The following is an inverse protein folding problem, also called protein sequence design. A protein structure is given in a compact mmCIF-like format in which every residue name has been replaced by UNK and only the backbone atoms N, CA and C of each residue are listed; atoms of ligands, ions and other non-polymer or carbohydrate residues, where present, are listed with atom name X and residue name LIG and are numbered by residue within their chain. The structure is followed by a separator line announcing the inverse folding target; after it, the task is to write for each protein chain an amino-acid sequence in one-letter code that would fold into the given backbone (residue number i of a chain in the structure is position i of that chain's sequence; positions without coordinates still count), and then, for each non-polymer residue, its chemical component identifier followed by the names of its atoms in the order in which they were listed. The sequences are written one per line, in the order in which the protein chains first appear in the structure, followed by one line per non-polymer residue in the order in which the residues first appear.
data_IF_843920174812
#
_entry.id   IF_843920174812
#
_cell.length_a   1.000
_cell.length_b   1.000
_cell.length_c   1.000
_cell.angle_alpha   90.00
_cell.angle_beta   90.00
_cell.angle_gamma   90.00
#
_symmetry.space_group_name_H-M   'P 1'
#
loop_
_entity.id
_entity.type
_entity.pdbx_description
1 polymer ?
#
# COMPACT_ATOMS: atom_id res chain seq x y z
N UNK A 1 72.99 55.00 61.49
CA UNK A 1 72.57 54.53 60.27
C UNK A 1 71.26 53.15 60.29
N UNK A 2 71.46 52.31 61.06
CA UNK A 2 70.28 50.74 60.84
C UNK A 2 69.28 51.52 61.03
N UNK A 3 68.83 52.65 62.12
CA UNK A 3 67.54 52.78 62.84
C UNK A 3 66.28 53.08 61.32
N UNK A 4 67.11 54.23 60.22
CA UNK A 4 66.37 54.88 59.45
C UNK A 4 66.52 53.65 58.50
N UNK A 5 67.34 53.04 58.22
CA UNK A 5 66.92 51.68 57.23
C UNK A 5 65.99 50.83 57.46
N UNK A 6 65.52 50.26 59.06
CA UNK A 6 64.56 49.40 59.50
C UNK A 6 63.18 50.22 59.26
N UNK A 7 63.25 51.86 59.17
CA UNK A 7 61.90 52.60 59.14
C UNK A 7 61.66 51.97 57.97
N UNK A 8 62.50 52.42 56.68
CA UNK A 8 62.44 52.56 55.45
C UNK A 8 61.96 50.69 55.24
N UNK A 9 62.13 50.06 55.04
CA UNK A 9 62.21 48.53 55.02
C UNK A 9 60.80 48.26 55.50
N UNK A 10 60.24 48.35 56.58
CA UNK A 10 59.28 48.46 57.28
C UNK A 10 57.73 49.50 56.61
N UNK A 11 58.16 50.44 55.96
CA UNK A 11 57.42 51.09 54.86
C UNK A 11 57.36 50.70 53.65
N UNK A 12 58.14 50.05 53.25
CA UNK A 12 58.39 49.48 51.77
C UNK A 12 57.27 48.20 51.75
N UNK A 13 57.92 47.07 52.96
CA UNK A 13 57.02 46.28 53.40
C UNK A 13 55.53 46.15 53.73
N UNK A 14 55.26 47.53 54.15
CA UNK A 14 53.72 47.42 53.78
C UNK A 14 52.98 48.11 52.62
N UNK A 15 53.88 48.79 51.94
CA UNK A 15 53.25 48.52 50.28
C UNK A 15 52.99 47.92 49.59
N UNK A 16 54.23 46.97 50.04
CA UNK A 16 54.28 45.56 49.37
C UNK A 16 52.73 44.49 49.48
N UNK A 17 53.08 44.70 51.18
CA UNK A 17 51.53 44.05 51.25
C UNK A 17 50.03 44.40 50.78
N UNK A 18 49.85 45.71 50.94
CA UNK A 18 48.69 46.62 50.44
C UNK A 18 49.00 46.39 48.54
N UNK A 19 49.99 45.91 47.94
CA UNK A 19 50.04 45.86 46.68
C UNK A 19 49.65 44.80 46.27
N UNK A 20 50.25 43.48 47.00
CA UNK A 20 49.37 42.14 47.09
C UNK A 20 47.91 42.08 46.88
N UNK A 21 47.72 42.39 48.04
CA UNK A 21 45.84 42.42 48.40
C UNK A 21 45.15 42.88 47.70
N UNK A 22 46.01 44.24 46.47
CA UNK A 22 44.94 44.48 45.56
C UNK A 22 45.23 43.81 44.37
N UNK A 23 46.10 42.74 44.27
CA UNK A 23 46.51 42.25 42.94
C UNK A 23 45.67 40.66 43.05
N UNK A 24 45.02 40.14 44.40
CA UNK A 24 45.12 39.17 44.78
C UNK A 24 43.15 39.57 44.72
N UNK A 25 42.90 40.35 45.07
CA UNK A 25 41.44 41.46 44.67
C UNK A 25 41.06 41.15 42.97
N UNK A 26 42.09 41.69 42.36
CA UNK A 26 42.26 41.88 41.10
C UNK A 26 42.17 40.56 40.44
N UNK A 27 42.47 39.42 40.78
CA UNK A 27 42.59 38.03 40.60
C UNK A 27 41.22 37.63 40.16
N UNK A 28 40.68 37.87 41.52
CA UNK A 28 39.09 37.69 42.22
C UNK A 28 38.40 37.79 40.96
N UNK A 29 38.51 39.16 40.59
CA UNK A 29 37.53 40.09 39.89
C UNK A 29 37.58 39.66 38.00
N UNK A 30 38.70 39.21 37.90
CA UNK A 30 39.01 38.61 36.70
C UNK A 30 38.24 37.07 36.86
N UNK A 31 38.40 36.54 36.84
CA UNK A 31 37.75 35.19 37.49
C UNK A 31 36.24 35.33 37.66
N UNK A 32 35.94 36.06 37.92
CA UNK A 32 34.08 36.53 38.05
C UNK A 32 33.89 36.91 36.67
N UNK A 33 34.69 37.90 36.48
CA UNK A 33 34.10 38.08 34.74
C UNK A 33 34.43 36.98 33.95
N UNK A 34 35.66 35.80 34.14
CA UNK A 34 35.59 34.70 32.75
C UNK A 34 34.62 34.23 33.13
N UNK A 35 34.24 33.74 34.36
CA UNK A 35 32.97 32.94 34.54
C UNK A 35 31.48 33.30 34.17
N UNK A 36 31.30 35.07 34.14
CA UNK A 36 30.11 35.73 33.55
C UNK A 36 30.06 35.39 32.46
N UNK A 37 31.00 35.88 31.74
CA UNK A 37 31.58 35.74 30.43
C UNK A 37 31.04 34.34 29.49
N UNK A 38 31.62 33.55 29.75
CA UNK A 38 30.78 31.71 29.75
C UNK A 38 29.79 31.26 30.16
N UNK A 39 28.75 32.27 30.73
CA UNK A 39 27.35 31.70 30.83
C UNK A 39 27.04 32.65 30.30
N UNK A 40 27.19 34.00 30.08
CA UNK A 40 26.97 34.50 28.54
C UNK A 40 26.88 33.95 27.41
N UNK A 41 28.12 33.66 26.86
CA UNK A 41 27.90 32.63 25.75
C UNK A 41 27.48 31.72 25.73
N UNK A 42 27.02 31.16 26.90
CA UNK A 42 26.37 29.68 26.81
C UNK A 42 24.94 30.22 26.74
N UNK A 43 24.32 31.47 27.11
CA UNK A 43 22.84 31.92 26.76
C UNK A 43 23.09 32.63 25.56
N UNK A 44 24.00 33.18 25.19
CA UNK A 44 23.69 33.27 23.29
C UNK A 44 23.82 32.39 23.02
N UNK A 45 24.50 30.94 22.69
CA UNK A 45 24.42 30.03 22.01
C UNK A 45 22.89 29.20 22.20
N UNK A 46 22.70 29.52 22.70
CA UNK A 46 21.06 28.95 23.56
C UNK A 46 19.64 29.35 22.46
N UNK A 47 20.09 31.23 23.00
CA UNK A 47 18.85 31.69 22.09
C UNK A 47 19.61 31.41 20.55
N UNK A 48 20.62 31.53 19.94
CA UNK A 48 20.83 31.72 18.64
C UNK A 48 20.30 30.06 17.83
N UNK A 49 20.10 29.03 18.68
CA UNK A 49 19.64 27.71 18.42
C UNK A 49 18.03 27.88 18.32
N UNK A 50 17.65 28.69 18.92
CA UNK A 50 16.16 28.61 19.63
C UNK A 50 15.67 29.38 18.09
N UNK A 51 16.36 30.47 17.75
CA UNK A 51 16.38 31.40 16.69
C UNK A 51 15.84 30.62 15.51
N UNK A 52 16.90 29.89 15.35
CA UNK A 52 17.33 28.68 14.12
C UNK A 52 15.65 28.01 14.24
N UNK A 53 15.60 26.93 15.41
CA UNK A 53 14.43 26.41 15.09
C UNK A 53 13.12 27.19 14.96
N UNK A 54 13.06 28.22 15.37
CA UNK A 54 11.91 29.44 15.02
C UNK A 54 12.02 29.43 13.60
N UNK A 55 13.00 30.09 13.05
CA UNK A 55 13.29 30.10 11.56
C UNK A 55 12.76 29.20 10.53
N UNK A 56 12.67 27.88 10.85
CA UNK A 56 12.48 26.27 10.39
C UNK A 56 11.07 26.38 10.45
N UNK A 57 10.56 26.34 11.65
CA UNK A 57 8.96 26.45 11.56
C UNK A 57 8.07 27.12 11.08
N UNK A 58 8.44 28.72 10.83
CA UNK A 58 8.37 29.88 10.24
C UNK A 58 7.78 29.30 8.57
N UNK A 59 9.47 28.53 7.97
CA UNK A 59 9.15 28.65 6.76
C UNK A 59 8.46 27.49 6.66
N UNK A 60 7.64 26.35 7.27
CA UNK A 60 6.70 25.47 7.28
C UNK A 60 6.04 26.02 7.16
N UNK A 61 5.20 26.69 7.87
CA UNK A 61 3.81 27.14 8.38
C UNK A 61 3.82 28.22 7.19
N UNK A 62 4.65 29.05 6.71
CA UNK A 62 4.54 29.71 5.34
C UNK A 62 4.01 28.95 4.19
N UNK A 63 4.88 27.51 4.00
CA UNK A 63 4.86 26.79 2.77
C UNK A 63 3.40 26.17 2.68
N UNK A 64 2.57 25.74 4.39
CA UNK A 64 1.28 25.22 4.15
C UNK A 64 0.32 26.41 3.93
N UNK A 65 0.66 27.65 4.67
CA UNK A 65 -0.07 28.66 4.24
C UNK A 65 -0.68 29.08 2.99
N UNK A 66 0.61 28.90 2.67
CA UNK A 66 1.09 29.29 0.86
C UNK A 66 0.20 28.10 -0.15
N UNK A 67 0.44 27.17 0.60
CA UNK A 67 -0.77 25.91 -0.11
C UNK A 67 -1.83 26.08 0.12
N UNK A 68 -2.48 25.87 1.34
CA UNK A 68 -3.79 26.55 1.52
C UNK A 68 -4.94 27.34 0.71
N UNK A 69 -3.81 28.48 0.59
CA UNK A 69 -4.20 29.76 -0.24
C UNK A 69 -4.11 30.05 -1.89
N UNK A 70 -3.10 28.96 -2.28
CA UNK A 70 -3.23 28.65 -3.57
C UNK A 70 -4.40 27.49 -4.25
N UNK A 71 -4.82 26.43 -3.35
CA UNK A 71 -6.07 25.85 -3.22
C UNK A 71 -7.22 26.80 -3.39
N UNK A 72 -7.32 27.66 -2.55
CA UNK A 72 -8.28 28.53 -1.99
C UNK A 72 -8.60 29.37 -3.63
N UNK A 73 -7.79 29.98 -4.36
CA UNK A 73 -7.51 31.01 -5.22
C UNK A 73 -7.62 30.21 -6.46
N UNK A 74 -7.82 29.32 -6.76
CA UNK A 74 -7.41 27.98 -7.92
C UNK A 74 -8.97 27.57 -8.05
N UNK A 75 -10.10 27.73 -7.44
CA UNK A 75 -11.10 26.45 -7.45
C UNK A 75 -11.38 25.90 -9.33
N UNK A 76 -10.68 26.58 -9.82
CA UNK A 76 -10.95 25.87 -11.37
C UNK A 76 -10.17 24.62 -11.53
N UNK A 77 -9.22 24.32 -10.93
CA UNK A 77 -8.48 22.81 -11.70
C UNK A 77 -9.34 21.82 -10.43
N UNK A 78 -9.65 21.15 -11.57
CA UNK A 78 -10.24 19.64 -10.91
C UNK A 78 -9.35 18.97 -10.72
N UNK A 79 -9.74 18.28 -8.96
CA UNK A 79 -9.03 17.16 -7.95
C UNK A 79 -8.26 16.16 -9.45
N UNK A 80 -7.05 16.25 -9.41
CA UNK A 80 -6.03 14.90 -10.29
C UNK A 80 -6.39 13.57 -9.49
N UNK A 81 -7.09 13.10 -7.99
CA UNK A 81 -7.29 12.01 -7.85
C UNK A 81 -8.35 12.23 -6.48
N UNK A 82 -8.55 11.11 -6.69
CA UNK A 82 -10.10 10.70 -5.63
C UNK A 82 -9.92 10.92 -4.18
N UNK A 83 -9.02 10.97 -3.66
CA UNK A 83 -7.74 11.62 -2.38
C UNK A 83 -8.07 13.00 -2.31
N UNK A 84 -7.68 13.65 -3.41
CA UNK A 84 -7.97 15.05 -3.76
C UNK A 84 -9.05 15.41 -3.53
N UNK A 85 -10.31 15.11 -3.44
CA UNK A 85 -11.78 15.29 -3.91
C UNK A 85 -12.27 15.25 -2.16
N UNK A 86 -11.83 13.89 -1.59
CA UNK A 86 -11.88 13.98 0.16
C UNK A 86 -11.07 14.95 0.91
N UNK A 87 -9.90 15.61 0.36
CA UNK A 87 -8.76 16.64 0.86
C UNK A 87 -9.81 17.91 0.75
N UNK A 88 -10.48 18.39 -0.43
CA UNK A 88 -11.42 19.52 -0.84
C UNK A 88 -12.81 19.34 0.01
N UNK A 89 -13.46 17.91 0.22
CA UNK A 89 -14.40 17.89 0.60
C UNK A 89 -14.92 16.81 1.05
N UNK A 90 -14.53 15.90 2.61
CA UNK A 90 -14.48 15.16 3.00
C UNK A 90 -15.75 14.07 3.34
N UNK A 91 -17.04 15.13 3.15
CA UNK A 91 -17.73 14.26 3.21
C UNK A 91 -18.52 13.97 1.94
N UNK A 92 -17.54 13.64 0.70
CA UNK A 92 -17.58 13.17 -0.99
C UNK A 92 -18.14 12.10 -0.57
N UNK A 93 -19.23 11.77 -1.34
CA UNK A 93 -20.10 10.20 -1.47
C UNK A 93 -19.01 9.18 -2.61
N UNK A 94 -19.41 8.26 -2.40
CA UNK A 94 -18.90 6.96 -3.37
C UNK A 94 -19.61 7.21 -5.04
N UNK A 95 -18.66 7.54 -5.91
CA UNK A 95 -19.53 8.08 -7.26
C UNK A 95 -18.76 8.38 -8.84
N UNK A 96 -18.95 8.83 -9.28
CA UNK A 96 -18.51 8.98 -10.86
C UNK A 96 -18.23 10.52 -10.44
N UNK A 97 -16.70 10.85 -10.68
CA UNK A 97 -15.97 12.59 -9.90
C UNK A 97 -15.22 12.77 -11.72
N UNK A 98 -15.34 13.76 -12.27
CA UNK A 98 -14.53 14.70 -12.85
C UNK A 98 -12.69 14.91 -12.80
N UNK A 99 -12.06 13.86 -13.30
CA UNK A 99 -10.59 14.42 -12.56
C UNK A 99 -9.86 14.83 -13.63
N UNK A 100 -8.93 15.88 -13.32
CA UNK A 100 -7.92 16.17 -14.05
C UNK A 100 -7.07 15.36 -14.84
N UNK A 101 -6.32 14.96 -15.44
CA UNK A 101 -5.15 14.09 -16.25
C UNK A 101 -4.18 14.54 -16.11
N UNK A 102 -2.94 14.00 -16.35
CA UNK A 102 -1.39 14.72 -16.56
C UNK A 102 -1.48 16.18 -17.28
N UNK A 103 -2.27 16.34 -18.20
CA UNK A 103 -2.42 17.50 -19.43
C UNK A 103 -3.42 18.23 -18.79
N UNK A 104 -4.10 18.42 -17.91
CA UNK A 104 -5.29 19.01 -17.21
C UNK A 104 -6.77 18.95 -18.19
N UNK A 105 -6.65 17.78 -18.72
CA UNK A 105 -7.76 17.49 -18.94
C UNK A 105 -9.34 16.71 -18.38
N UNK A 106 -9.83 16.57 -18.44
CA UNK A 106 -11.24 16.18 -17.39
C UNK A 106 -11.73 15.04 -17.88
N UNK A 107 -11.32 13.79 -16.90
CA UNK A 107 -11.98 12.48 -17.50
C UNK A 107 -13.01 11.99 -16.14
N UNK A 108 -13.77 11.08 -16.70
CA UNK A 108 -14.84 10.60 -15.75
C UNK A 108 -13.94 9.14 -14.98
N UNK A 109 -13.84 9.21 -13.46
CA UNK A 109 -13.88 7.75 -12.97
C UNK A 109 -14.71 7.91 -11.88
N UNK A 110 -14.65 6.25 -11.88
CA UNK A 110 -15.39 5.82 -9.88
C UNK A 110 -14.43 6.09 -8.69
N UNK A 111 -15.10 6.89 -8.43
CA UNK A 111 -14.15 7.08 -6.58
C UNK A 111 -15.04 6.28 -5.88
N UNK A 112 -14.20 5.68 -4.90
CA UNK A 112 -14.77 5.04 -3.48
C UNK A 112 -14.44 5.75 -2.23
N UNK A 113 -15.22 6.23 -1.71
CA UNK A 113 -15.19 7.44 -0.47
C UNK A 113 -14.77 6.70 0.70
N UNK A 114 -15.52 5.77 0.59
CA UNK A 114 -15.50 5.28 2.10
C UNK A 114 -14.52 4.24 2.85
N UNK A 115 -14.89 4.03 3.95
CA UNK A 115 -13.87 3.11 4.27
C UNK A 115 -13.53 2.06 3.62
N UNK A 116 -12.22 1.87 2.79
CA UNK A 116 -12.54 0.39 2.04
C UNK A 116 -11.00 -0.33 2.17
N UNK A 117 -11.33 -1.82 2.14
CA UNK A 117 -10.20 -2.72 2.33
C UNK A 117 -8.87 -2.05 3.98
N UNK A 118 -9.83 -1.65 5.20
CA UNK A 118 -9.07 -1.02 5.93
C UNK A 118 -8.22 -0.24 6.00
N UNK A 119 -8.39 0.98 4.70
CA UNK A 119 -7.51 1.68 4.42
C UNK A 119 -8.77 2.98 3.73
N UNK A 120 -9.15 3.65 4.84
CA UNK A 120 -10.28 4.70 4.54
C UNK A 120 -10.81 5.02 3.09
N UNK A 121 -11.04 6.21 2.44
CA UNK A 121 -11.39 6.43 1.10
C UNK A 121 -10.36 7.36 0.06
N UNK A 122 -11.07 7.27 -0.78
CA UNK A 122 -10.18 8.16 -2.12
C UNK A 122 -9.62 7.11 -3.21
N UNK A 123 -10.28 5.97 -3.17
CA UNK A 123 -10.14 4.51 -3.99
C UNK A 123 -10.47 5.34 -5.28
N UNK A 124 -9.61 4.88 -6.77
CA UNK A 124 -9.77 5.08 -7.84
C UNK A 124 -10.46 3.48 -8.81
N UNK A 125 -11.41 3.36 -8.76
CA UNK A 125 -11.31 1.92 -9.89
C UNK A 125 -10.82 2.13 -11.01
N UNK A 126 -10.35 0.81 -11.41
CA UNK A 126 -9.39 0.71 -12.58
C UNK A 126 -9.96 -0.47 -13.15
N UNK A 127 -10.29 -1.27 -12.30
CA UNK A 127 -11.11 -2.49 -13.52
C UNK A 127 -12.43 -2.93 -12.66
N UNK A 128 -13.50 -3.22 -13.93
CA UNK A 128 -14.60 -3.62 -13.36
C UNK A 128 -15.34 -4.76 -14.41
N UNK A 129 -15.42 -6.06 -13.91
CA UNK A 129 -16.28 -7.12 -14.42
C UNK A 129 -17.44 -7.53 -13.36
N UNK A 130 -18.77 -7.51 -14.35
CA UNK A 130 -20.19 -8.47 -13.81
C UNK A 130 -20.63 -8.95 -14.29
N UNK A 131 -20.58 -10.44 -14.50
CA UNK A 131 -21.29 -11.13 -15.56
C UNK A 131 -22.32 -11.57 -15.31
N UNK A 132 -22.81 -11.11 -14.22
CA UNK A 132 -24.37 -11.47 -13.44
C UNK A 132 -25.06 -9.93 -14.07
N UNK A 133 -24.57 -9.30 -14.82
CA UNK A 133 -25.14 -8.60 -15.91
C UNK A 133 -25.32 -9.38 -16.97
N UNK A 134 -26.99 -9.54 -17.55
CA UNK A 134 -26.89 -9.81 -18.52
C UNK A 134 -25.90 -9.59 -19.63
N UNK A 135 -26.27 -7.76 -19.95
CA UNK A 135 -25.66 -7.00 -20.86
C UNK A 135 -23.71 -6.85 -20.81
N UNK A 136 -23.30 -7.49 -20.17
CA UNK A 136 -21.97 -7.21 -19.50
C UNK A 136 -21.53 -8.73 -20.70
N UNK A 137 -20.06 -7.91 -21.13
CA UNK A 137 -19.81 -9.42 -22.39
C UNK A 137 -18.22 -9.43 -21.54
N UNK A 138 -17.49 -10.31 -22.25
CA UNK A 138 -16.14 -10.67 -21.63
C UNK A 138 -15.15 -9.83 -22.38
N UNK A 139 -14.12 -8.90 -21.84
CA UNK A 139 -12.70 -8.88 -22.58
C UNK A 139 -12.62 -9.57 -23.59
N UNK A 140 -11.55 -8.87 -24.38
CA UNK A 140 -11.55 -9.79 -26.00
C UNK A 140 -10.86 -10.60 -26.12
N UNK A 141 -9.93 -10.89 -24.58
CA UNK A 141 -8.57 -11.49 -24.93
C UNK A 141 -9.17 -12.74 -24.01
N UNK A 142 -10.67 -12.80 -23.60
CA UNK A 142 -11.29 -14.04 -22.95
C UNK A 142 -12.39 -14.30 -23.74
N UNK A 143 -12.35 -15.42 -23.19
CA UNK A 143 -14.04 -16.43 -23.52
C UNK A 143 -15.36 -16.82 -23.04
N UNK A 144 -15.80 -16.69 -23.22
CA UNK A 144 -17.37 -16.57 -22.69
C UNK A 144 -17.99 -18.19 -22.74
N UNK A 145 -18.08 -18.57 -20.73
CA UNK A 145 -18.27 -19.80 -20.61
C UNK A 145 -19.82 -19.31 -20.18
N UNK A 146 -20.41 -20.63 -20.52
CA UNK A 146 -22.22 -20.37 -19.89
C UNK A 146 -22.63 -21.67 -19.16
N UNK A 147 -22.82 -21.72 -18.18
CA UNK A 147 -23.99 -23.07 -18.01
C UNK A 147 -24.70 -23.01 -16.71
N UNK A 148 -26.16 -23.51 -16.63
CA UNK A 148 -27.27 -23.23 -15.90
C UNK A 148 -27.42 -22.03 -15.48
N UNK A 149 -27.63 -21.12 -17.12
CA UNK A 149 -27.82 -19.44 -16.56
C UNK A 149 -26.71 -18.48 -15.99
N UNK A 150 -25.83 -19.36 -15.83
CA UNK A 150 -24.34 -18.32 -15.00
C UNK A 150 -23.63 -18.16 -16.31
N UNK A 151 -22.97 -17.25 -16.51
CA UNK A 151 -21.91 -16.71 -17.17
C UNK A 151 -20.66 -16.42 -16.60
N UNK A 152 -19.59 -16.42 -17.06
CA UNK A 152 -18.47 -16.05 -16.60
C UNK A 152 -17.26 -16.04 -17.77
N UNK A 153 -16.10 -15.63 -17.50
CA UNK A 153 -15.08 -15.06 -18.54
C UNK A 153 -13.47 -16.17 -18.51
N UNK A 154 -13.23 -17.02 -18.96
CA UNK A 154 -12.22 -17.80 -19.01
C UNK A 154 -11.01 -17.78 -20.10
N UNK A 155 -10.07 -18.24 -20.16
CA UNK A 155 -8.99 -18.73 -21.06
C UNK A 155 -9.28 -18.95 -22.61
N UNK A 156 -9.14 -18.29 -23.36
CA UNK A 156 -9.46 -18.78 -24.86
C UNK A 156 -8.27 -20.26 -25.26
N UNK A 157 -9.60 -20.84 -26.06
CA UNK A 157 -9.92 -22.32 -25.76
C UNK A 157 -8.67 -22.81 -26.22
N UNK A 158 -7.27 -23.84 -25.75
CA UNK A 158 -6.63 -23.77 -25.74
C UNK A 158 -5.82 -25.62 -25.47
N UNK A 159 -5.76 -26.40 -26.48
CA UNK A 159 -5.30 -27.67 -26.24
C UNK A 159 -4.14 -28.01 -25.20
N UNK A 160 -3.60 -26.81 -24.93
CA UNK A 160 -2.61 -27.18 -23.77
C UNK A 160 -2.34 -25.97 -22.47
N UNK A 161 -1.25 -26.32 -21.56
CA UNK A 161 -1.56 -25.05 -21.04
C UNK A 161 -0.81 -24.06 -21.36
N UNK A 162 -1.55 -22.89 -21.30
CA UNK A 162 -1.52 -21.15 -21.47
C UNK A 162 -2.11 -20.04 -20.33
N UNK A 163 -1.54 -19.02 -20.67
CA UNK A 163 -1.98 -18.41 -20.15
C UNK A 163 -2.77 -17.11 -21.01
N UNK A 164 -4.28 -16.74 -20.76
CA UNK A 164 -4.73 -15.91 -21.12
C UNK A 164 -4.54 -14.11 -20.47
N UNK A 165 -4.73 -13.06 -21.33
CA UNK A 165 -4.02 -11.93 -19.82
C UNK A 165 -5.17 -10.62 -20.34
N UNK A 166 -5.44 -9.75 -19.25
CA UNK A 166 -5.99 -8.53 -19.72
C UNK A 166 -4.75 -7.60 -18.44
N UNK A 167 -4.48 -6.27 -19.30
CA UNK A 167 -3.72 -4.95 -19.04
C UNK A 167 -5.94 -4.02 -18.64
N UNK A 168 -4.69 -3.59 -17.71
CA UNK A 168 -5.77 -2.24 -17.36
C UNK A 168 -4.72 -1.35 -16.85
N UNK A 169 -4.85 -0.07 -17.77
CA UNK A 169 -3.88 0.87 -17.50
C UNK A 169 -3.89 1.70 -16.46
N UNK A 170 -3.32 2.26 -15.88
CA UNK A 170 -3.14 3.36 -14.66
C UNK A 170 -2.61 4.82 -15.45
N UNK A 171 -3.21 5.35 -15.60
CA UNK A 171 -2.50 6.71 -16.10
C UNK A 171 -2.65 7.79 -14.47
N UNK A 172 -2.02 7.36 -13.22
CA UNK A 172 -1.49 8.28 -12.29
C UNK A 172 -1.02 7.94 -11.43
N UNK A 173 -0.43 7.93 -10.82
CA UNK A 173 0.80 7.84 -9.15
C UNK A 173 -0.42 6.86 -8.13
N UNK A 174 -0.04 6.47 -8.27
CA UNK A 174 -0.85 5.00 -7.18
C UNK A 174 0.08 3.84 -5.62
N UNK A 175 0.21 4.06 -4.71
CA UNK A 175 0.67 2.86 -3.89
C UNK A 175 0.02 1.76 -3.06
N UNK A 176 -0.66 1.58 -3.36
CA UNK A 176 -1.88 0.62 -2.58
C UNK A 176 -2.82 0.01 -3.74
N UNK A 177 -3.28 -1.22 -3.71
CA UNK A 177 -4.13 -2.13 -4.26
C UNK A 177 -4.91 -2.51 -3.96
N UNK A 178 -5.88 -2.63 -4.15
CA UNK A 178 -7.46 -3.05 -3.30
C UNK A 178 -8.07 -3.33 -4.22
N UNK A 179 -8.55 -5.32 -4.02
CA UNK A 179 -9.46 -5.51 -5.15
C UNK A 179 -10.17 -6.68 -4.74
N UNK A 180 -11.26 -7.67 -5.98
CA UNK A 180 -11.76 -8.78 -5.83
C UNK A 180 -11.49 -9.70 -6.70
N UNK A 181 -11.18 -10.45 -6.85
CA UNK A 181 -11.79 -11.26 -8.08
C UNK A 181 -12.63 -12.81 -7.49
N UNK A 182 -13.48 -13.09 -8.21
CA UNK A 182 -14.81 -14.22 -7.98
C UNK A 182 -14.69 -14.79 -9.44
N UNK A 183 -14.56 -16.11 -9.42
CA UNK A 183 -14.69 -17.23 -10.77
C UNK A 183 -15.56 -18.43 -10.40
N UNK A 184 -15.72 -19.35 -11.00
CA UNK A 184 -15.91 -20.69 -10.74
C UNK A 184 -14.67 -21.96 -10.98
N UNK A 185 -14.85 -23.03 -10.49
CA UNK A 185 -13.87 -23.99 -10.65
C UNK A 185 -14.54 -24.68 -12.55
N UNK A 186 -13.81 -24.91 -13.09
CA UNK A 186 -13.70 -25.84 -14.09
C UNK A 186 -13.13 -27.16 -14.09
N UNK A 187 -13.56 -28.32 -13.66
CA UNK A 187 -12.70 -29.37 -14.18
C UNK A 187 -11.82 -29.87 -13.04
N UNK A 188 -10.58 -29.75 -13.21
CA UNK A 188 -9.18 -30.34 -12.15
C UNK A 188 -8.28 -29.28 -11.76
N UNK A 189 -8.45 -28.14 -11.68
CA UNK A 189 -7.77 -27.54 -11.16
C UNK A 189 -6.11 -27.61 -10.41
N UNK A 190 -5.55 -27.84 -10.78
CA UNK A 190 -3.81 -28.41 -9.68
C UNK A 190 -3.40 -27.09 -8.65
N UNK A 191 -3.85 -25.86 -8.78
CA UNK A 191 -3.53 -25.11 -7.85
C UNK A 191 -2.47 -24.41 -8.09
N UNK A 192 -1.70 -24.58 -6.60
CA UNK A 192 -0.85 -23.84 -6.31
C UNK A 192 0.74 -24.79 -7.31
N UNK A 193 0.06 -26.15 -7.88
CA UNK A 193 1.55 -26.77 -8.24
C UNK A 193 1.47 -26.46 -9.96
N UNK A 194 0.46 -26.12 -10.69
CA UNK A 194 0.17 -25.37 -11.58
C UNK A 194 0.50 -24.31 -11.81
N UNK A 195 0.34 -23.47 -10.65
CA UNK A 195 -0.10 -21.94 -11.00
C UNK A 195 -1.54 -21.71 -11.49
N UNK A 196 -2.53 -22.61 -10.72
CA UNK A 196 -3.66 -22.53 -11.90
C UNK A 196 -4.29 -21.98 -11.18
N UNK A 197 -4.72 -20.58 -11.90
CA UNK A 197 -5.77 -19.71 -11.73
C UNK A 197 -5.64 -17.86 -12.38
N UNK A 198 -5.70 -16.76 -11.07
CA UNK A 198 -5.68 -15.77 -11.65
C UNK A 198 -4.45 -15.10 -10.53
N UNK A 199 -3.76 -14.22 -11.60
CA UNK A 199 -2.72 -13.79 -11.01
C UNK A 199 -2.71 -12.18 -11.70
N UNK A 200 -2.70 -10.97 -10.23
CA UNK A 200 -2.24 -9.79 -10.49
C UNK A 200 -0.96 -9.90 -10.42
N UNK A 201 -0.22 -8.66 -11.45
CA UNK A 201 0.89 -8.16 -11.43
C UNK A 201 0.83 -6.90 -12.08
N UNK A 202 2.79 -6.51 -11.83
CA UNK A 202 2.77 -5.07 -11.90
C UNK A 202 3.12 -4.91 -12.85
N UNK A 203 2.83 -3.77 -14.31
CA UNK A 203 3.90 -3.56 -15.39
C UNK A 203 4.73 -4.05 -15.95
N UNK A 204 5.96 -4.16 -16.82
CA UNK A 204 7.04 -4.83 -17.48
C UNK A 204 7.49 -5.70 -16.51
N UNK A 205 7.67 -5.64 -15.04
CA UNK A 205 8.67 -6.10 -14.33
C UNK A 205 7.57 -6.94 -14.07
N UNK A 206 6.23 -7.48 -14.13
CA UNK A 206 5.30 -8.42 -13.46
C UNK A 206 5.49 -8.92 -12.26
N UNK A 207 5.83 -7.60 -11.42
CA UNK A 207 5.92 -7.95 -9.98
C UNK A 207 4.49 -8.51 -9.36
N UNK A 208 4.49 -9.08 -8.56
CA UNK A 208 3.29 -9.72 -7.99
C UNK A 208 2.62 -8.82 -7.10
N UNK A 209 1.20 -8.91 -7.18
CA UNK A 209 0.47 -8.55 -6.19
C UNK A 209 -0.36 -9.40 -5.64
N UNK A 210 -0.94 -10.02 -6.08
CA UNK A 210 -1.95 -11.20 -5.56
C UNK A 210 -2.12 -12.82 -6.33
N UNK A 211 -2.01 -13.75 -5.98
CA UNK A 211 -2.86 -14.81 -6.48
C UNK A 211 -4.24 -15.52 -6.32
N UNK A 212 -4.87 -15.96 -7.14
CA UNK A 212 -5.99 -16.61 -7.00
C UNK A 212 -6.42 -18.14 -7.35
N UNK A 213 -5.79 -19.09 -6.59
CA UNK A 213 -5.07 -20.30 -6.94
C UNK A 213 -6.88 -20.71 -6.99
N UNK A 214 -7.06 -21.75 -8.09
CA UNK A 214 -7.86 -22.68 -7.77
C UNK A 214 -7.52 -24.22 -7.81
N UNK A 215 -8.25 -24.94 -6.08
CA UNK A 215 -8.08 -26.57 -6.07
C UNK A 215 -8.76 -27.34 -6.94
N UNK A 216 -8.22 -28.45 -6.94
CA UNK A 216 -9.22 -29.90 -7.24
C UNK A 216 -10.42 -29.77 -6.66
N UNK A 217 -10.45 -30.07 -5.22
CA UNK A 217 -11.84 -30.42 -4.27
C UNK A 217 -11.23 -30.05 -2.98
N UNK A 218 -11.92 -29.81 -2.15
CA UNK A 218 -12.85 -29.39 -0.69
C UNK A 218 -11.74 -30.51 0.29
N UNK A 219 -12.13 -31.53 -0.34
CA UNK A 219 -11.69 -32.68 0.54
C UNK A 219 -10.14 -33.12 0.06
N UNK A 220 -9.74 -32.99 -0.95
CA UNK A 220 -8.16 -33.13 -1.32
C UNK A 220 -7.38 -32.08 -1.34
N UNK A 221 -7.80 -30.86 -0.90
CA UNK A 221 -7.47 -29.71 -1.09
C UNK A 221 -6.15 -29.61 -1.57
N UNK A 222 -5.06 -28.88 -2.10
CA UNK A 222 -3.94 -29.03 -2.39
C UNK A 222 -3.63 -27.09 -1.94
N UNK A 223 -4.45 -26.51 -1.77
CA UNK A 223 -4.39 -25.18 -0.98
C UNK A 223 -3.18 -24.75 0.10
N UNK A 224 -2.33 -23.85 -0.17
CA UNK A 224 -1.52 -23.59 1.24
C UNK A 224 -1.93 -23.83 3.02
N UNK A 225 -3.19 -23.00 2.58
CA UNK A 225 -4.20 -23.38 3.75
C UNK A 225 -5.03 -24.18 4.25
N UNK A 226 -4.73 -25.37 3.70
CA UNK A 226 -5.43 -26.44 3.51
C UNK A 226 -4.80 -27.22 4.69
N UNK A 227 -5.84 -28.13 5.54
CA UNK A 227 -5.01 -29.05 6.32
C UNK A 227 -5.09 -30.66 5.59
N UNK A 228 -4.97 -30.42 4.77
CA UNK A 228 -5.14 -31.76 3.87
C UNK A 228 -3.44 -31.95 3.81
N UNK A 229 -3.20 -33.29 3.76
CA UNK A 229 -1.81 -33.79 3.38
C UNK A 229 -1.37 -33.56 1.87
N UNK A 230 -2.06 -32.93 1.24
CA UNK A 230 -1.51 -32.71 -0.25
C UNK A 230 -1.51 -30.97 -0.02
N UNK A 231 -1.70 -30.46 0.96
CA UNK A 231 -1.15 -28.70 0.64
C UNK A 231 -0.05 -28.46 0.05
N UNK A 232 0.18 -27.78 -0.58
CA UNK A 232 1.26 -27.30 -1.16
C UNK A 232 1.56 -25.99 -0.92
N UNK A 233 3.31 -25.61 -0.63
CA UNK A 233 3.48 -24.14 -0.31
C UNK A 233 3.50 -23.61 -1.54
N UNK A 234 2.95 -22.41 -1.79
CA UNK A 234 2.70 -20.94 -2.57
C UNK A 234 4.69 -21.11 -2.58
N UNK A 235 4.92 -20.43 -3.61
CA UNK A 235 6.40 -19.51 -4.43
C UNK A 235 6.85 -18.58 -2.97
N UNK A 236 8.09 -18.76 -2.96
CA UNK A 236 8.46 -17.28 -1.40
C UNK A 236 7.85 -15.85 -2.04
N UNK A 237 8.49 -15.90 -3.26
CA UNK A 237 7.30 -14.36 -3.43
C UNK A 237 6.25 -13.89 -3.43
N UNK A 238 5.23 -14.68 -3.47
CA UNK A 238 3.88 -14.78 -3.10
C UNK A 238 3.75 -14.60 -1.79
N UNK A 239 4.01 -15.32 -0.44
CA UNK A 239 4.11 -15.04 0.60
C UNK A 239 2.61 -15.14 1.06
N UNK A 240 2.16 -14.20 1.74
CA UNK A 240 0.66 -14.70 2.16
C UNK A 240 -0.32 -13.54 1.20
N UNK A 241 0.05 -13.22 0.21
CA UNK A 241 -0.49 -12.45 -0.94
C UNK A 241 -1.26 -13.30 -1.78
N UNK A 242 -2.05 -14.63 -1.51
CA UNK A 242 -2.97 -15.23 -1.80
C UNK A 242 -4.36 -15.65 -1.67
N UNK A 243 -5.42 -16.00 -2.31
CA UNK A 243 -6.48 -16.68 -2.12
C UNK A 243 -6.41 -18.46 -2.98
N UNK A 244 -6.76 -19.23 -2.26
CA UNK A 244 -6.88 -20.84 -2.61
C UNK A 244 -7.89 -21.10 -2.02
N UNK A 245 -9.08 -21.59 -2.84
CA UNK A 245 -10.07 -22.22 -2.82
C UNK A 245 -10.33 -23.53 -3.87
N UNK A 246 -11.76 -24.56 -3.63
CA UNK A 246 -12.36 -25.46 -5.02
C UNK A 246 -13.95 -25.52 -4.56
N UNK A 247 -14.80 -25.40 -5.47
CA UNK A 247 -16.16 -25.25 -5.79
C UNK A 247 -16.45 -27.44 -5.56
N UNK A 248 -15.18 -28.20 -5.69
CA UNK A 248 -15.90 -29.56 -6.14
C UNK A 248 -15.83 -30.53 -4.65
N UNK A 249 -16.74 -31.31 -4.07
CA UNK A 249 -16.79 -31.38 -2.63
C UNK A 249 -15.85 -32.54 -2.54
N UNK A 250 -16.10 -33.77 -3.00
CA UNK A 250 -16.17 -35.16 -2.85
C UNK A 250 -15.09 -35.95 -3.84
N UNK A 251 -13.60 -36.24 -3.36
CA UNK A 251 -12.89 -36.67 -4.07
C UNK A 251 -12.50 -35.53 -5.28
N UNK A 252 -11.94 -36.35 -6.41
CA UNK A 252 -11.85 -35.46 -7.42
C UNK A 252 -12.87 -35.57 -8.98
N UNK A 253 -12.77 -34.37 -9.29
CA UNK A 253 -13.49 -34.12 -10.71
C UNK A 253 -13.42 -35.38 -11.57
N UNK A 254 -14.35 -35.47 -12.38
CA UNK A 254 -14.37 -37.05 -12.90
C UNK A 254 -14.87 -36.15 -14.34
N UNK A 255 -15.55 -35.04 -14.25
CA UNK A 255 -15.96 -34.67 -15.70
C UNK A 255 -15.48 -33.07 -15.43
N UNK A 256 -14.10 -33.09 -16.34
CA UNK A 256 -13.30 -31.96 -17.02
C UNK A 256 -14.06 -30.62 -17.58
N UNK A 257 -15.16 -31.35 -18.04
CA UNK A 257 -16.24 -29.97 -19.01
C UNK A 257 -16.89 -29.44 -17.88
N UNK A 258 -17.64 -30.12 -17.11
CA UNK A 258 -18.25 -29.10 -15.59
C UNK A 258 -17.83 -27.78 -15.18
N UNK A 259 -18.56 -27.26 -15.07
CA UNK A 259 -18.35 -25.43 -14.93
C UNK A 259 -19.40 -25.42 -13.29
N UNK A 260 -18.48 -25.87 -12.45
CA UNK A 260 -18.93 -25.96 -10.53
C UNK A 260 -19.49 -24.34 -10.54
N UNK A 261 -20.54 -24.04 -10.65
CA UNK A 261 -21.24 -22.72 -10.42
C UNK A 261 -22.39 -22.28 -9.32
N UNK A 262 -22.45 -23.37 -8.47
CA UNK A 262 -23.14 -23.98 -6.94
C UNK A 262 -22.29 -22.79 -6.10
N UNK A 263 -20.85 -22.97 -6.36
CA UNK A 263 -19.83 -22.43 -5.63
C UNK A 263 -19.17 -22.14 -5.70
N UNK A 264 -18.91 -20.55 -5.82
CA UNK A 264 -17.97 -19.62 -6.23
C UNK A 264 -16.20 -19.70 -5.62
N UNK A 265 -15.52 -19.71 -6.63
CA UNK A 265 -14.05 -19.32 -5.48
C UNK A 265 -14.25 -18.28 -5.70
N UNK A 266 -13.27 -18.13 -4.13
CA UNK A 266 -12.66 -16.87 -3.88
C UNK A 266 -13.43 -16.07 -3.49
N UNK A 267 -14.97 -16.52 -2.86
CA UNK A 267 -15.72 -15.91 -2.21
C UNK A 267 -15.69 -15.28 -0.95
N UNK A 268 -14.73 -16.64 -0.63
CA UNK A 268 -14.79 -16.63 0.99
C UNK A 268 -15.74 -17.67 1.40
N UNK A 269 -17.07 -18.09 1.12
CA UNK A 269 -17.86 -18.82 1.47
C UNK A 269 -18.04 -20.08 1.30
N UNK A 270 -18.67 -21.16 1.90
CA UNK A 270 -19.02 -22.48 1.59
C UNK A 270 -18.03 -23.12 1.88
N UNK A 271 -16.78 -23.01 1.70
CA UNK A 271 -15.14 -24.02 1.98
C UNK A 271 -15.45 -25.01 2.75
N UNK A 272 -15.47 -26.21 2.80
CA UNK A 272 -16.05 -27.52 3.96
C UNK A 272 -14.26 -28.22 4.24
N UNK A 273 -14.37 -29.14 4.49
CA UNK A 273 -13.78 -30.44 4.48
C UNK A 273 -12.00 -29.63 4.92
N UNK A 274 -11.04 -30.17 4.28
CA UNK A 274 -9.50 -29.82 4.42
C UNK A 274 -9.25 -28.33 3.81
N UNK A 275 -10.11 -27.40 3.03
CA UNK A 275 -9.95 -26.32 3.05
C UNK A 275 -10.52 -24.98 3.88
N UNK A 276 -11.31 -25.05 5.18
CA UNK A 276 -12.15 -24.68 5.82
C UNK A 276 -11.42 -23.49 6.15
N UNK A 277 -10.13 -23.80 6.65
CA UNK A 277 -9.19 -22.40 7.11
C UNK A 277 -8.92 -21.31 5.97
N UNK A 278 -9.08 -21.65 4.53
CA UNK A 278 -8.35 -20.93 3.57
C UNK A 278 -10.15 -19.58 3.12
N UNK A 279 -10.82 -20.10 3.97
CA UNK A 279 -12.06 -18.95 3.67
C UNK A 279 -12.38 -17.79 4.86
N UNK A 280 -11.25 -18.41 6.19
CA UNK A 280 -10.91 -17.81 7.45
C UNK A 280 -10.36 -16.59 7.17
N UNK A 281 -9.77 -15.90 5.90
CA UNK A 281 -9.17 -14.46 5.80
C UNK A 281 -9.46 -13.28 5.99
N UNK A 282 -9.10 -12.24 6.81
CA UNK A 282 -10.22 -10.92 7.43
C UNK A 282 -10.65 -10.14 6.01
N UNK A 283 -9.93 -10.04 5.17
CA UNK A 283 -10.67 -9.31 4.24
C UNK A 283 -11.31 -9.92 2.72
N UNK A 284 -11.21 -11.43 2.76
CA UNK A 284 -11.76 -12.09 1.53
C UNK A 284 -13.36 -11.58 1.35
N UNK A 285 -13.56 -11.30 -0.03
CA UNK A 285 -13.52 -11.78 -1.36
C UNK A 285 -12.82 -10.49 -1.75
N UNK A 286 -11.99 -9.40 -0.46
CA UNK A 286 -11.37 -8.32 -0.81
C UNK A 286 -9.77 -8.47 -0.77
N UNK A 287 -9.26 -8.21 -1.44
CA UNK A 287 -7.60 -8.28 -1.07
C UNK A 287 -7.12 -6.41 -0.85
N UNK A 288 -5.94 -6.27 0.14
CA UNK A 288 -5.10 -4.97 0.16
C UNK A 288 -3.37 -5.26 -0.11
N UNK A 289 -2.83 -4.63 -1.16
CA UNK A 289 -2.08 -4.99 -1.42
C UNK A 289 -1.09 -3.44 -1.25
N UNK A 290 0.04 -2.81 -0.33
CA UNK A 290 0.33 -2.34 -0.28
C UNK A 290 2.05 -2.19 -0.89
N UNK A 291 2.21 -1.44 -1.86
CA UNK A 291 3.56 -1.48 -2.73
C UNK A 291 5.08 -1.14 -2.24
N UNK A 292 4.69 -0.53 -1.57
CA UNK A 292 6.00 -0.25 -0.70
C UNK A 292 6.49 0.86 -1.42
N UNK A 293 6.16 1.54 -2.59
CA UNK A 293 6.62 2.79 -3.34
C UNK A 293 5.27 2.90 -4.21
N UNK A 294 5.68 4.52 -4.95
CA UNK A 294 4.76 5.00 -5.96
C UNK A 294 5.35 4.47 -7.37
N UNK A 295 4.17 3.99 -7.60
CA UNK A 295 4.40 3.97 -9.47
C UNK A 295 3.01 4.22 -10.41
N UNK A 296 3.28 4.53 -11.64
CA UNK A 296 2.17 4.78 -12.43
C UNK A 296 2.06 3.28 -13.42
N UNK A 297 2.91 2.02 -13.35
CA UNK A 297 2.66 1.00 -14.13
C UNK A 297 1.31 0.39 -14.03
N UNK A 298 0.84 -0.13 -15.07
CA UNK A 298 -0.42 -0.78 -15.29
C UNK A 298 -0.68 -2.24 -14.63
N UNK A 299 -1.96 -2.71 -13.81
CA UNK A 299 -2.07 -4.08 -13.81
C UNK A 299 -2.59 -4.69 -14.63
N UNK A 300 -1.63 -6.04 -14.30
CA UNK A 300 -2.04 -6.96 -15.64
C UNK A 300 -2.33 -7.75 -14.67
N UNK A 301 -4.09 -8.87 -15.68
CA UNK A 301 -4.65 -10.00 -14.63
C UNK A 301 -4.22 -11.14 -15.91
N UNK A 302 -3.59 -11.96 -15.20
CA UNK A 302 -3.30 -13.11 -15.86
C UNK A 302 -4.53 -14.93 -15.78
N UNK A 303 -4.88 -15.29 -16.78
CA UNK A 303 -5.31 -16.80 -16.18
C UNK A 303 -4.46 -17.40 -16.52
N UNK A 304 -3.83 -18.33 -15.69
CA UNK A 304 -2.65 -19.15 -16.22
C UNK A 304 -3.23 -20.70 -15.53
N UNK A 305 -2.80 -21.72 -16.54
CA UNK A 305 -3.08 -22.97 -15.99
C UNK A 305 -2.15 -23.68 -16.64
N UNK A 306 -1.62 -24.54 -16.47
CA UNK A 306 -0.39 -25.91 -16.48
C UNK A 306 -1.13 -26.79 -17.83
N UNK A 307 -2.91 -27.22 -17.87
CA UNK A 307 -3.35 -27.69 -18.94
C UNK A 307 -4.22 -26.87 -19.74
N UNK A 308 -4.63 -27.98 -20.36
CA UNK A 308 -5.74 -27.37 -22.10
C UNK A 308 -6.90 -26.64 -21.19
N UNK A 309 -7.42 -25.97 -21.73
CA UNK A 309 -9.03 -25.77 -21.46
C UNK A 309 -10.32 -26.69 -21.67
N UNK A 310 -9.64 -27.89 -21.82
CA UNK A 310 -10.63 -28.78 -22.05
C UNK A 310 -10.66 -29.56 -20.96
N UNK A 311 -9.90 -29.59 -20.05
CA UNK A 311 -9.32 -30.54 -19.02
C UNK A 311 -9.55 -29.41 -17.47
N UNK A 312 -9.11 -27.74 -17.62
CA UNK A 312 -9.59 -27.23 -16.26
C UNK A 312 -9.18 -25.57 -16.75
N UNK A 313 -9.91 -25.10 -16.07
CA UNK A 313 -10.00 -23.49 -16.30
C UNK A 313 -10.78 -22.64 -15.05
N UNK A 314 -10.54 -21.44 -14.50
CA UNK A 314 -11.36 -21.26 -13.87
C UNK A 314 -11.88 -19.45 -13.84
N UNK A 315 -13.24 -19.49 -14.74
CA UNK A 315 -13.31 -18.38 -15.56
C UNK A 315 -14.16 -17.45 -14.42
N UNK A 316 -13.59 -15.96 -14.34
CA UNK A 316 -13.92 -15.19 -13.63
C UNK A 316 -15.10 -14.70 -14.19
N UNK A 317 -16.27 -14.41 -12.90
CA UNK A 317 -17.57 -13.49 -13.39
C UNK A 317 -17.62 -12.28 -12.65
N UNK A 318 -17.24 -11.87 -11.92
CA UNK A 318 -16.83 -10.66 -10.81
C UNK A 318 -15.58 -10.47 -10.91
N UNK A 319 -15.43 -9.25 -11.18
CA UNK A 319 -13.69 -8.63 -10.72
C UNK A 319 -13.96 -7.15 -10.06
N UNK A 320 -13.76 -6.36 -9.19
CA UNK A 320 -13.14 -5.05 -8.84
C UNK A 320 -12.36 -4.88 -8.53
N UNK A 321 -11.13 -3.89 -9.05
CA UNK A 321 -9.84 -3.64 -8.61
C UNK A 321 -9.66 -2.00 -8.67
N UNK A 322 -8.99 -1.53 -7.34
CA UNK A 322 -9.17 -0.08 -7.32
C UNK A 322 -7.24 -0.17 -6.90
N UNK A 323 -7.08 0.93 -7.01
CA UNK A 323 -5.37 2.27 -6.39
C UNK A 323 -5.65 2.94 -6.08
N UNK A 324 -5.27 4.01 -5.25
CA UNK A 324 -4.67 4.77 -4.73
C UNK A 324 -3.31 4.68 -4.04
#
# INVERSE_FOLDING_TARGET
MELMLNASITSINGRLNTTSQNMQSMETRIDLLSETQKITLGRLNTTSQNMQSMETRISETQKTTLNELYKKLNPSSLPRSCVEVLEISSGSPSGYYSLADPNGYPYSVYCYMDNFCNAGGGWKRVAKLDMKNSNENCPAELSMYHQDGKRACGRLVNDRGSCSWIIFPVNYEYSQVCGKVIGYQKGFPDGPDGDDGVILTLGTSQSHIWSFFASSSEEHSNCPCSSSPRAISVTSYIGSDYYCESAHTNGFPSNFTFLYTDDPLWDGQTCRFSEAACCKRPLIPWFHKKLGHTTTDYIEMRLCFNEGTHDEDSPVFQYEIYVK
#
